data_IF_390415987228
#
_entry.id   IF_390415987228
#
_cell.length_a   1.000
_cell.length_b   1.000
_cell.length_c   1.000
_cell.angle_alpha   90.00
_cell.angle_beta   90.00
_cell.angle_gamma   90.00
#
_symmetry.space_group_name_H-M   'P 1'
#
loop_
_entity.id
_entity.type
_entity.pdbx_description
1 polymer ?
#
# COMPACT_ATOMS: atom_id res chain seq x y z
N UNK A 1 -6.08 -52.88 39.95
CA UNK A 1 -5.21 -52.18 39.58
C UNK A 1 -5.00 -51.94 38.08
N UNK A 2 -4.58 -53.65 37.38
CA UNK A 2 -4.66 -53.15 35.89
C UNK A 2 -5.11 -52.54 35.00
N UNK A 3 -6.96 -53.10 35.17
CA UNK A 3 -7.54 -52.22 34.43
C UNK A 3 -7.37 -50.38 34.84
N UNK A 4 -7.05 -49.95 35.78
CA UNK A 4 -6.73 -48.46 35.89
C UNK A 4 -5.53 -48.20 34.93
N UNK A 5 -4.76 -48.85 34.91
CA UNK A 5 -3.18 -48.59 34.48
C UNK A 5 -3.72 -47.99 32.95
N UNK A 6 -4.42 -49.60 32.06
CA UNK A 6 -4.90 -49.11 30.84
C UNK A 6 -5.43 -48.13 30.58
N UNK A 7 -6.46 -47.57 31.68
CA UNK A 7 -7.15 -46.57 31.10
C UNK A 7 -6.20 -45.30 31.18
N UNK A 8 -5.14 -45.10 32.16
CA UNK A 8 -4.75 -44.10 31.89
C UNK A 8 -3.78 -44.04 30.66
N UNK A 9 -2.93 -44.95 30.22
CA UNK A 9 -2.33 -45.24 29.45
C UNK A 9 -2.81 -44.64 28.06
N UNK A 10 -4.22 -45.29 28.20
CA UNK A 10 -4.91 -44.64 26.65
C UNK A 10 -5.04 -43.53 26.50
N UNK A 11 -5.96 -42.54 27.82
CA UNK A 11 -5.88 -41.38 28.42
C UNK A 11 -4.67 -40.65 27.89
N UNK A 12 -3.55 -40.93 28.04
CA UNK A 12 -2.02 -40.31 27.98
C UNK A 12 -1.42 -40.71 26.75
N UNK A 13 -2.25 -41.59 25.84
CA UNK A 13 -2.20 -41.54 24.21
C UNK A 13 -3.08 -40.55 23.77
N UNK A 14 -4.29 -40.66 23.74
CA UNK A 14 -5.00 -39.72 23.19
C UNK A 14 -4.58 -38.23 23.32
N UNK A 15 -4.21 -38.20 24.94
CA UNK A 15 -3.49 -36.14 25.32
C UNK A 15 -2.44 -36.18 24.09
N UNK A 16 -1.00 -37.03 24.64
CA UNK A 16 -0.48 -37.21 23.43
C UNK A 16 -0.60 -36.87 21.80
N UNK A 17 -1.73 -37.87 21.43
CA UNK A 17 -2.24 -37.40 20.12
C UNK A 17 -2.69 -36.12 19.57
N UNK A 18 -3.48 -35.45 20.76
CA UNK A 18 -4.00 -33.85 20.46
C UNK A 18 -3.63 -32.66 21.20
N UNK A 19 -2.01 -33.24 20.78
CA UNK A 19 -0.64 -31.89 21.41
C UNK A 19 -0.12 -32.27 19.54
N UNK A 20 0.18 -33.19 18.74
CA UNK A 20 0.98 -33.66 17.33
C UNK A 20 -0.14 -32.74 16.74
N UNK A 21 0.01 -31.87 16.30
CA UNK A 21 -0.51 -30.89 14.74
C UNK A 21 -1.23 -29.48 14.76
N UNK A 22 -0.98 -28.91 15.77
CA UNK A 22 -1.12 -27.58 15.56
C UNK A 22 -0.10 -26.82 14.43
N UNK A 23 -0.43 -26.74 13.27
CA UNK A 23 -0.21 -26.08 12.51
C UNK A 23 0.35 -24.52 12.32
N UNK A 24 1.15 -24.35 12.89
CA UNK A 24 1.42 -22.51 13.09
C UNK A 24 1.73 -21.87 11.75
N UNK A 25 0.43 -20.78 12.14
CA UNK A 25 0.85 -20.09 11.22
C UNK A 25 1.46 -18.61 11.03
N UNK A 26 2.02 -18.40 10.28
CA UNK A 26 2.56 -16.84 9.86
C UNK A 26 1.92 -16.05 9.07
N UNK A 27 2.00 -14.74 10.12
CA UNK A 27 0.73 -13.84 9.20
C UNK A 27 2.32 -12.73 8.79
N UNK A 28 1.87 -12.46 7.49
CA UNK A 28 2.91 -11.09 6.87
C UNK A 28 1.70 -10.57 6.37
N UNK A 29 2.24 -8.89 6.80
CA UNK A 29 1.25 -7.45 6.40
C UNK A 29 2.04 -7.15 4.88
N UNK A 30 1.62 -6.47 4.38
CA UNK A 30 1.63 -5.90 3.24
C UNK A 30 0.84 -4.12 3.23
N UNK A 31 1.33 -3.18 2.20
CA UNK A 31 0.22 -2.03 2.14
C UNK A 31 0.63 -1.19 1.15
N UNK A 32 -0.28 -0.29 1.33
CA UNK A 32 0.11 1.42 0.45
C UNK A 32 -0.54 2.44 1.66
N UNK A 33 0.46 3.47 1.41
CA UNK A 33 0.24 5.26 2.15
C UNK A 33 0.66 5.87 1.13
N UNK A 34 -0.75 6.75 0.83
CA UNK A 34 -0.28 7.83 -0.16
C UNK A 34 0.50 8.92 1.51
N UNK A 35 1.42 9.99 1.35
CA UNK A 35 2.09 10.67 2.36
C UNK A 35 1.72 11.94 2.01
N UNK A 36 0.65 12.22 1.48
CA UNK A 36 0.45 13.86 0.96
C UNK A 36 1.05 15.00 0.58
N UNK A 37 2.29 14.74 -0.07
CA UNK A 37 2.96 15.58 -0.10
C UNK A 37 4.34 15.43 0.77
N UNK A 38 5.35 14.73 1.04
CA UNK A 38 6.22 14.50 1.46
C UNK A 38 7.73 15.47 0.90
N UNK A 39 7.75 16.63 0.99
CA UNK A 39 8.60 17.34 -0.26
C UNK A 39 9.92 17.94 1.24
N UNK A 40 10.95 17.83 1.28
CA UNK A 40 12.19 18.58 1.72
C UNK A 40 11.92 20.29 1.99
N UNK A 41 12.69 20.96 1.77
CA UNK A 41 12.85 22.50 2.38
C UNK A 41 13.64 23.50 1.58
N UNK A 42 14.59 22.32 0.75
CA UNK A 42 15.26 22.69 -0.45
C UNK A 42 15.09 23.13 -1.33
N UNK A 43 15.13 24.11 -2.41
CA UNK A 43 15.11 24.29 -3.60
C UNK A 43 15.82 23.39 -4.63
N UNK A 44 14.97 23.05 -5.75
CA UNK A 44 15.77 22.16 -6.55
C UNK A 44 14.91 22.50 -7.92
N UNK A 45 15.55 23.31 -8.57
CA UNK A 45 15.70 24.13 -9.74
C UNK A 45 15.14 22.81 -11.04
N UNK A 46 15.53 21.92 -10.99
CA UNK A 46 14.80 20.98 -12.05
C UNK A 46 13.73 20.60 -11.27
N UNK A 47 12.87 20.81 -10.11
CA UNK A 47 11.53 20.24 -9.90
C UNK A 47 11.06 21.51 -9.57
N UNK A 48 10.26 22.48 -10.19
CA UNK A 48 9.29 23.17 -9.91
C UNK A 48 8.07 23.22 -9.22
N UNK A 49 7.60 21.67 -8.67
CA UNK A 49 6.44 21.39 -7.85
C UNK A 49 6.91 22.01 -5.84
N UNK A 50 8.25 21.93 -6.13
CA UNK A 50 8.87 21.87 -4.93
C UNK A 50 8.61 23.48 -4.21
N UNK A 51 8.67 24.74 -5.37
CA UNK A 51 8.42 25.80 -4.82
C UNK A 51 7.52 26.29 -4.08
N UNK A 52 6.15 25.34 -3.85
CA UNK A 52 5.03 25.42 -3.02
C UNK A 52 5.67 25.01 -1.55
N UNK A 53 6.35 24.03 -1.44
CA UNK A 53 6.90 23.55 -0.03
C UNK A 53 8.40 24.25 -0.01
N UNK A 54 8.09 25.63 -0.52
CA UNK A 54 9.94 26.41 0.37
C UNK A 54 9.28 27.21 1.47
N UNK A 55 10.31 27.70 2.40
CA UNK A 55 9.57 28.13 3.78
C UNK A 55 9.08 29.74 3.52
N UNK A 56 9.64 30.10 1.77
CA UNK A 56 9.05 31.53 1.11
C UNK A 56 7.63 31.39 0.51
N UNK A 57 7.61 29.46 0.36
CA UNK A 57 6.45 29.14 -0.72
C UNK A 57 5.23 29.59 -0.21
N UNK A 58 3.96 29.18 -0.56
CA UNK A 58 2.53 29.66 -0.30
C UNK A 58 1.96 28.57 1.01
N UNK A 59 3.33 27.64 1.31
CA UNK A 59 2.82 26.80 2.60
C UNK A 59 3.36 27.32 3.29
N UNK A 60 4.25 27.85 2.91
CA UNK A 60 5.52 28.79 4.13
C UNK A 60 6.07 26.97 4.80
N UNK A 61 6.49 26.23 3.91
CA UNK A 61 7.02 24.77 4.73
C UNK A 61 8.27 25.13 5.54
N UNK A 62 8.59 25.20 6.92
CA UNK A 62 9.85 25.69 7.37
C UNK A 62 10.76 24.02 7.61
N UNK A 63 11.73 24.16 7.87
CA UNK A 63 12.48 23.03 8.57
C UNK A 63 11.69 22.02 9.78
N UNK A 64 11.09 22.87 10.74
CA UNK A 64 10.21 22.86 11.79
C UNK A 64 8.77 21.57 11.63
N UNK A 65 8.39 22.43 10.22
CA UNK A 65 7.24 21.65 9.82
C UNK A 65 7.38 20.26 9.15
N UNK A 66 8.68 20.62 8.44
CA UNK A 66 9.34 19.23 7.76
C UNK A 66 9.50 17.81 8.78
N UNK A 67 9.64 18.72 9.73
CA UNK A 67 9.87 17.29 11.12
C UNK A 67 8.58 17.00 11.99
N UNK A 68 8.15 17.84 11.96
CA UNK A 68 6.88 17.26 12.45
C UNK A 68 5.84 16.14 11.68
N UNK A 69 6.54 16.80 10.06
CA UNK A 69 5.93 15.71 9.11
C UNK A 69 6.47 14.33 9.14
N UNK A 70 7.54 14.20 9.22
CA UNK A 70 8.33 13.09 9.03
C UNK A 70 7.85 12.26 10.48
N UNK A 71 8.31 12.87 11.74
CA UNK A 71 7.55 12.83 13.14
C UNK A 71 6.12 11.76 12.83
N UNK A 72 5.11 12.62 12.39
CA UNK A 72 4.04 11.83 12.16
C UNK A 72 3.67 10.59 11.14
N UNK A 73 4.43 11.10 10.31
CA UNK A 73 4.63 9.77 9.06
C UNK A 73 4.90 8.34 9.81
N UNK A 74 6.28 8.85 10.39
CA UNK A 74 6.54 7.95 11.28
C UNK A 74 6.39 6.69 12.10
N UNK A 75 5.32 7.72 12.90
CA UNK A 75 4.45 7.07 13.92
C UNK A 75 3.74 6.36 13.50
N UNK A 76 2.81 7.07 12.57
CA UNK A 76 1.44 5.65 11.98
C UNK A 76 2.66 4.65 11.20
N UNK A 77 3.22 4.69 10.31
CA UNK A 77 3.99 3.16 9.45
C UNK A 77 4.42 2.64 10.75
N UNK A 78 5.10 2.99 11.67
CA UNK A 78 5.24 2.12 12.84
C UNK A 78 4.43 1.42 13.68
N UNK A 79 3.21 1.77 14.03
CA UNK A 79 2.36 1.15 13.97
C UNK A 79 1.18 0.66 13.30
N UNK A 80 1.64 0.18 11.75
CA UNK A 80 0.84 -0.67 10.65
C UNK A 80 1.09 -1.82 11.12
N UNK A 81 0.07 -2.62 10.84
CA UNK A 81 -0.32 -4.11 10.78
C UNK A 81 0.18 -4.63 12.06
N UNK A 82 0.43 -3.88 13.36
CA UNK A 82 1.53 -4.55 14.37
C UNK A 82 0.66 -5.27 15.47
N UNK A 83 -0.74 -5.40 15.48
CA UNK A 83 -1.75 -5.84 16.02
C UNK A 83 -2.02 -7.42 15.33
N UNK A 84 -1.41 -7.76 14.19
CA UNK A 84 -1.83 -8.91 13.62
C UNK A 84 -0.25 -9.54 12.91
N UNK A 85 0.48 -8.77 12.94
CA UNK A 85 2.06 -8.80 12.18
C UNK A 85 2.46 -8.33 13.25
N UNK A 86 3.62 -8.64 14.22
CA UNK A 86 4.68 -8.51 15.12
C UNK A 86 5.65 -7.23 14.12
N UNK A 87 6.28 -7.68 13.49
CA UNK A 87 7.04 -6.26 12.74
C UNK A 87 6.36 -5.28 11.52
N UNK A 88 5.41 -4.90 11.51
CA UNK A 88 4.64 -4.36 10.71
C UNK A 88 4.62 -4.92 9.36
N UNK A 89 4.46 -3.97 8.26
CA UNK A 89 4.33 -4.49 6.71
C UNK A 89 5.62 -5.38 6.38
N UNK A 90 5.68 -5.92 5.99
CA UNK A 90 6.95 -6.79 4.88
C UNK A 90 7.88 -5.56 3.66
N UNK A 91 6.45 -5.08 3.04
CA UNK A 91 7.15 -4.08 2.23
C UNK A 91 5.50 -3.12 1.92
N UNK A 92 5.70 -2.17 1.87
CA UNK A 92 4.78 -0.82 1.98
C UNK A 92 5.20 0.07 0.63
N UNK A 93 4.25 0.58 -0.12
CA UNK A 93 4.37 0.93 -1.02
C UNK A 93 3.49 2.52 -1.20
N UNK A 94 4.14 3.69 -1.28
CA UNK A 94 4.31 5.25 -0.67
C UNK A 94 4.11 6.26 -2.07
N UNK A 95 3.50 7.14 -1.78
CA UNK A 95 3.04 7.81 -3.03
C UNK A 95 3.21 9.75 -2.49
N UNK A 96 3.21 10.58 -3.44
CA UNK A 96 3.36 12.21 -3.17
C UNK A 96 5.03 12.52 -2.70
N UNK A 97 5.63 11.34 -2.92
CA UNK A 97 7.43 11.89 -2.62
C UNK A 97 8.03 12.47 -3.25
N UNK A 98 8.73 13.67 -2.68
CA UNK A 98 9.37 14.69 -3.76
C UNK A 98 10.64 14.00 -4.28
N UNK A 99 11.83 13.07 -3.19
CA UNK A 99 12.72 12.37 -4.05
C UNK A 99 13.11 11.52 -3.10
N UNK A 100 14.66 11.12 -3.26
CA UNK A 100 14.81 9.48 -2.38
C UNK A 100 15.49 10.57 -0.66
N UNK A 101 15.74 11.32 -0.44
CA UNK A 101 16.41 12.35 0.52
C UNK A 101 15.19 12.08 1.42
N UNK A 102 14.02 12.47 0.93
CA UNK A 102 12.25 12.84 2.15
C UNK A 102 12.51 11.23 2.82
N UNK A 103 12.89 9.78 1.84
CA UNK A 103 12.58 8.76 2.22
C UNK A 103 13.47 8.04 3.28
N UNK A 104 14.93 8.55 3.08
CA UNK A 104 16.40 8.44 3.72
C UNK A 104 15.41 9.35 5.21
N UNK A 105 15.50 10.28 5.25
CA UNK A 105 15.53 10.95 6.22
C UNK A 105 13.73 10.16 7.34
N UNK A 106 12.83 10.19 6.56
CA UNK A 106 11.81 9.33 7.45
C UNK A 106 12.21 8.28 8.04
N UNK A 107 12.75 7.10 7.10
CA UNK A 107 13.37 5.95 8.06
C UNK A 107 14.12 5.94 8.47
N UNK A 108 14.90 7.41 8.57
CA UNK A 108 15.48 7.39 10.12
C UNK A 108 15.00 8.04 11.29
N UNK A 109 13.86 8.86 11.29
CA UNK A 109 12.98 9.11 12.35
C UNK A 109 12.23 8.49 13.09
N UNK A 110 12.58 8.73 14.18
CA UNK A 110 11.48 7.61 15.54
C UNK A 110 9.82 7.87 15.14
N UNK A 111 9.49 6.65 15.76
CA UNK A 111 9.65 4.96 15.75
C UNK A 111 10.12 4.35 14.52
N UNK A 112 10.03 4.80 13.47
CA UNK A 112 10.26 4.14 11.99
C UNK A 112 11.82 3.50 12.03
N UNK A 113 12.51 4.35 12.38
CA UNK A 113 14.30 3.88 12.49
C UNK A 113 14.41 2.74 13.30
N UNK A 114 13.73 2.51 14.35
CA UNK A 114 13.68 0.88 14.75
C UNK A 114 13.67 0.06 14.19
N UNK A 115 12.66 0.05 12.88
CA UNK A 115 11.92 -1.28 12.28
C UNK A 115 13.40 -1.46 10.99
N UNK A 116 14.05 -0.23 10.84
CA UNK A 116 15.50 -0.62 9.79
C UNK A 116 14.71 -0.73 8.38
N UNK A 117 13.49 -0.29 8.18
CA UNK A 117 13.04 -0.29 6.57
C UNK A 117 14.45 0.22 5.49
N UNK A 118 14.36 -0.38 4.84
CA UNK A 118 14.88 -0.09 3.08
C UNK A 118 14.19 0.70 2.04
N UNK A 119 14.91 1.15 1.26
CA UNK A 119 14.05 1.93 0.16
C UNK A 119 14.49 2.43 -1.16
N UNK A 120 13.27 1.80 -1.83
CA UNK A 120 13.29 1.81 -3.47
C UNK A 120 12.58 2.91 -4.10
N UNK A 121 13.10 3.76 -5.28
CA UNK A 121 12.50 4.80 -5.28
C UNK A 121 13.41 5.21 -6.93
N UNK A 122 12.79 5.69 -7.97
CA UNK A 122 13.51 6.58 -9.24
C UNK A 122 12.33 7.86 -9.00
N UNK A 123 13.13 8.54 -9.67
CA UNK A 123 12.79 10.45 -9.72
C UNK A 123 11.63 9.82 -11.13
N UNK A 124 10.50 10.33 -11.65
CA UNK A 124 9.53 10.35 -12.16
C UNK A 124 9.37 11.51 -12.96
N UNK A 125 8.77 11.81 -14.43
CA UNK A 125 9.07 12.83 -15.17
C UNK A 125 7.51 13.80 -14.38
N UNK A 126 6.62 13.67 -13.38
CA UNK A 126 5.59 14.04 -12.88
C UNK A 126 5.75 16.37 -12.68
N UNK A 127 4.38 16.46 -13.09
CA UNK A 127 4.18 17.97 -13.36
C UNK A 127 4.53 18.27 -12.10
N UNK A 128 4.49 17.85 -10.61
CA UNK A 128 3.89 17.84 -8.85
C UNK A 128 5.28 18.11 -8.57
N UNK A 129 6.20 16.84 -9.51
CA UNK A 129 8.00 17.18 -8.47
C UNK A 129 7.29 15.68 -7.37
N UNK A 130 6.24 14.57 -7.69
CA UNK A 130 6.28 13.57 -6.54
C UNK A 130 6.27 12.26 -7.30
N UNK A 131 7.08 11.14 -6.64
CA UNK A 131 7.03 9.92 -7.46
C UNK A 131 6.06 8.94 -6.50
N UNK A 132 6.00 7.74 -6.75
CA UNK A 132 6.13 6.31 -5.91
C UNK A 132 7.34 5.93 -5.67
N UNK A 133 7.37 5.43 -3.93
CA UNK A 133 8.38 4.47 -3.25
C UNK A 133 7.68 3.20 -2.88
N UNK A 134 8.65 2.52 -2.41
CA UNK A 134 8.80 1.52 -1.85
C UNK A 134 9.51 1.21 -0.53
N UNK A 135 9.03 1.37 0.67
CA UNK A 135 9.75 0.75 1.91
C UNK A 135 9.67 -0.46 1.99
N UNK A 136 11.10 -1.26 2.19
CA UNK A 136 10.61 -2.87 2.93
C UNK A 136 11.37 -3.26 4.06
N UNK A 137 11.12 -4.17 5.16
CA UNK A 137 11.58 -4.76 6.00
C UNK A 137 12.59 -5.60 5.66
N UNK A 138 13.97 -5.70 5.93
CA UNK A 138 14.84 -6.60 5.31
C UNK A 138 14.80 -8.09 5.86
N UNK A 139 14.09 -7.81 7.23
CA UNK A 139 14.11 -9.06 7.58
C UNK A 139 12.86 -9.90 7.70
N UNK A 140 12.25 -9.60 6.93
CA UNK A 140 10.31 -10.08 6.32
C UNK A 140 10.50 -10.10 4.34
N UNK A 141 11.35 -9.27 4.18
CA UNK A 141 11.17 -8.91 2.48
C UNK A 141 12.80 -8.93 1.74
N UNK A 142 12.80 -9.89 1.26
CA UNK A 142 14.20 -9.86 0.24
C UNK A 142 14.10 -9.69 -1.04
N UNK A 143 14.65 -8.40 -0.92
CA UNK A 143 14.61 -7.71 -2.38
C UNK A 143 15.21 -8.34 -3.69
N UNK A 144 14.70 -8.43 -4.77
CA UNK A 144 15.84 -9.53 -5.77
C UNK A 144 15.54 -8.34 -7.03
N UNK A 145 14.47 -7.16 -7.38
CA UNK A 145 14.72 -6.37 -8.32
C UNK A 145 13.31 -5.52 -8.00
N UNK A 146 14.10 -4.29 -8.51
CA UNK A 146 13.10 -3.68 -9.19
C UNK A 146 13.28 -2.49 -10.30
N UNK A 147 11.81 -1.94 -11.08
CA UNK A 147 12.07 -1.35 -12.24
C UNK A 147 10.57 -0.52 -12.17
N UNK A 148 11.47 1.22 -12.79
CA UNK A 148 9.92 1.85 -13.28
C UNK A 148 9.38 2.16 -14.65
N UNK A 149 8.28 1.88 -14.42
CA UNK A 149 7.42 1.47 -16.02
C UNK A 149 6.96 3.17 -15.99
N UNK A 150 7.60 3.79 -17.43
CA UNK A 150 6.70 5.46 -17.49
C UNK A 150 5.34 5.58 -17.47
N UNK A 151 4.85 6.40 -17.19
CA UNK A 151 3.61 6.91 -17.90
C UNK A 151 3.86 6.71 -19.28
N UNK A 152 2.99 6.38 -20.60
CA UNK A 152 2.94 6.60 -21.39
C UNK A 152 1.34 6.04 -22.57
N UNK A 153 0.91 7.74 -23.02
CA UNK A 153 -0.35 7.34 -23.60
C UNK A 153 -0.13 7.98 -25.11
N UNK A 154 0.10 6.88 -26.09
CA UNK A 154 0.22 7.52 -27.54
C UNK A 154 -0.52 8.75 -28.25
N UNK A 155 -2.10 8.56 -27.43
CA UNK A 155 -2.86 9.66 -27.85
C UNK A 155 -2.65 10.81 -27.42
N UNK A 156 -1.48 11.21 -26.14
CA UNK A 156 -1.52 12.16 -25.59
C UNK A 156 -0.12 12.22 -25.05
N UNK A 157 0.94 12.31 -26.29
CA UNK A 157 2.01 11.73 -26.08
C UNK A 157 3.32 13.17 -24.86
N UNK A 158 2.19 14.39 -24.95
CA UNK A 158 3.25 15.11 -24.05
C UNK A 158 2.76 15.08 -22.47
N UNK A 159 1.79 14.52 -22.70
CA UNK A 159 1.04 14.15 -21.06
C UNK A 159 1.73 13.45 -20.52
N UNK A 160 2.14 13.75 -19.17
CA UNK A 160 3.39 13.53 -17.74
C UNK A 160 2.28 13.33 -16.81
N UNK A 161 3.04 12.04 -16.44
CA UNK A 161 2.34 11.63 -15.03
C UNK A 161 3.61 10.53 -14.43
N UNK A 162 3.38 10.60 -13.26
CA UNK A 162 4.05 9.62 -12.07
C UNK A 162 4.20 8.37 -13.20
N UNK A 163 5.66 7.47 -12.95
CA UNK A 163 5.72 6.30 -13.31
C UNK A 163 5.29 5.57 -12.27
N UNK A 164 5.11 3.84 -12.83
CA UNK A 164 4.63 2.62 -12.10
C UNK A 164 6.28 1.82 -11.46
N UNK A 165 6.09 1.67 -10.20
CA UNK A 165 7.04 1.07 -9.50
C UNK A 165 7.22 -0.30 -9.30
N UNK A 166 7.39 -1.22 -10.38
CA UNK A 166 7.70 -2.52 -9.91
C UNK A 166 8.69 -2.91 -8.52
N UNK A 167 8.03 -3.88 -7.69
CA UNK A 167 9.20 -4.42 -6.62
C UNK A 167 9.15 -5.70 -6.76
N UNK A 168 10.31 -6.49 -6.89
CA UNK A 168 10.20 -8.31 -6.98
C UNK A 168 11.54 -8.73 -5.61
N UNK A 169 10.89 -9.68 -5.34
CA UNK A 169 11.13 -9.90 -4.24
C UNK A 169 10.79 -11.40 -3.23
N UNK A 170 11.54 -12.07 -2.36
CA UNK A 170 11.01 -13.19 -1.53
C UNK A 170 10.04 -12.76 -0.47
N UNK A 171 8.89 -13.21 -0.54
CA UNK A 171 7.90 -13.11 1.29
C UNK A 171 7.84 -14.36 1.39
N UNK A 172 8.04 -14.50 2.79
CA UNK A 172 7.66 -15.73 3.71
C UNK A 172 8.70 -16.90 2.64
N UNK A 173 9.41 -17.25 1.77
CA UNK A 173 10.20 -18.11 1.05
C UNK A 173 9.63 -18.10 -0.07
N UNK A 174 8.64 -17.53 -1.18
CA UNK A 174 8.12 -17.70 -1.78
C UNK A 174 8.39 -16.43 -3.03
N UNK A 175 8.31 -16.29 -3.89
CA UNK A 175 8.20 -15.15 -5.03
C UNK A 175 7.21 -14.20 -4.49
N UNK A 176 7.21 -13.05 -4.93
CA UNK A 176 6.04 -11.92 -4.41
C UNK A 176 6.75 -10.81 -4.93
N UNK A 177 5.70 -9.84 -5.86
CA UNK A 177 5.92 -8.62 -6.55
C UNK A 177 5.00 -7.88 -5.87
N UNK A 178 5.29 -6.66 -5.45
CA UNK A 178 4.55 -5.49 -6.09
C UNK A 178 4.53 -4.40 -6.98
N UNK A 179 3.49 -3.89 -7.33
CA UNK A 179 3.33 -2.83 -8.24
C UNK A 179 2.70 -1.41 -7.50
N UNK A 180 3.41 -0.64 -7.25
CA UNK A 180 2.85 0.50 -6.88
C UNK A 180 3.14 1.73 -7.66
N UNK A 181 1.62 2.37 -7.39
CA UNK A 181 0.88 3.25 -8.16
C UNK A 181 0.29 4.38 -7.74
N UNK A 182 0.64 5.51 -8.74
CA UNK A 182 -0.09 7.25 -7.98
C UNK A 182 -0.58 7.44 -9.34
N UNK A 183 -2.22 6.76 -9.78
CA UNK A 183 -2.64 7.31 -10.96
C UNK A 183 -2.99 9.43 -11.32
N UNK A 184 -2.76 9.01 -12.61
CA UNK A 184 -3.44 10.83 -12.65
C UNK A 184 -4.91 11.35 -12.15
N UNK A 185 -4.63 12.38 -11.12
CA UNK A 185 -5.97 12.90 -10.50
C UNK A 185 -7.37 12.74 -11.37
N UNK A 186 -8.52 13.19 -10.87
CA UNK A 186 -9.35 13.73 -11.41
C UNK A 186 -9.70 14.89 -11.39
N UNK A 187 -8.39 15.83 -12.02
CA UNK A 187 -8.81 16.78 -12.84
C UNK A 187 -9.49 16.44 -13.73
N UNK A 188 -10.15 17.87 -13.79
CA UNK A 188 -10.79 17.79 -15.51
C UNK A 188 -12.40 17.08 -15.51
N UNK A 189 -12.62 16.07 -14.24
CA UNK A 189 -13.78 15.75 -14.44
C UNK A 189 -13.56 14.18 -14.91
N UNK A 190 -15.08 14.09 -15.34
CA UNK A 190 -15.02 12.61 -15.59
C UNK A 190 -14.22 12.20 -17.09
N UNK A 191 -13.95 13.51 -17.76
CA UNK A 191 -13.00 13.49 -18.99
C UNK A 191 -11.35 13.32 -18.66
N UNK A 192 -11.20 13.40 -17.76
CA UNK A 192 -10.20 12.74 -16.90
C UNK A 192 -9.68 11.24 -16.94
N UNK A 193 -11.00 10.32 -17.04
CA UNK A 193 -11.18 8.84 -17.07
C UNK A 193 -10.30 8.45 -18.07
N UNK A 194 -9.95 8.44 -18.97
CA UNK A 194 -8.94 8.23 -19.86
C UNK A 194 -7.19 8.04 -19.52
N UNK A 195 -7.00 9.14 -19.12
CA UNK A 195 -5.63 9.14 -17.96
C UNK A 195 -5.57 7.59 -17.12
N UNK A 196 -6.77 7.28 -16.59
CA UNK A 196 -6.48 6.40 -15.55
C UNK A 196 -6.15 5.17 -16.00
N UNK A 197 -7.65 5.01 -16.91
CA UNK A 197 -7.34 4.10 -18.08
C UNK A 197 -6.35 2.70 -18.77
N UNK A 198 -5.51 4.48 -19.50
CA UNK A 198 -3.86 4.37 -19.69
C UNK A 198 -3.19 4.11 -18.61
N UNK A 199 -3.07 4.31 -17.62
CA UNK A 199 -2.21 3.78 -16.41
C UNK A 199 -2.78 2.58 -16.08
N UNK A 200 -3.80 2.25 -15.60
CA UNK A 200 -4.34 0.99 -15.52
C UNK A 200 -4.13 -0.17 -16.23
N UNK A 201 -3.95 0.33 -18.04
CA UNK A 201 -3.54 -0.59 -19.23
C UNK A 201 -2.12 -0.78 -18.86
N UNK A 202 -1.37 0.05 -18.36
CA UNK A 202 0.12 -0.68 -18.12
C UNK A 202 0.26 -1.21 -17.01
N UNK A 203 -0.19 -0.90 -15.60
CA UNK A 203 -0.47 -1.78 -14.98
C UNK A 203 -0.64 -3.12 -15.06
N UNK A 204 -1.85 -3.11 -15.99
CA UNK A 204 -2.23 -4.85 -16.33
C UNK A 204 -0.80 -5.30 -17.05
N UNK A 205 -0.52 -4.52 -17.83
CA UNK A 205 0.94 -4.92 -18.82
C UNK A 205 1.92 -5.55 -17.59
N UNK A 206 2.57 -5.07 -16.65
CA UNK A 206 3.56 -4.94 -15.80
C UNK A 206 3.20 -6.50 -15.64
N UNK A 207 1.60 -6.61 -14.52
CA UNK A 207 1.47 -7.65 -13.99
C UNK A 207 1.04 -8.93 -14.81
N UNK A 208 0.68 -8.84 -15.79
CA UNK A 208 0.09 -10.09 -17.23
C UNK A 208 1.78 -10.62 -17.60
N UNK A 209 2.70 -9.30 -17.70
CA UNK A 209 3.97 -9.64 -18.04
C UNK A 209 4.83 -10.62 -17.20
N UNK A 210 4.93 -10.39 -15.56
CA UNK A 210 5.08 -11.27 -14.47
C UNK A 210 4.15 -12.83 -14.60
N UNK A 211 2.99 -12.84 -14.94
CA UNK A 211 2.98 -14.15 -15.13
C UNK A 211 3.17 -15.20 -16.23
N UNK A 212 3.16 -14.04 -17.70
CA UNK A 212 3.72 -14.96 -18.48
C UNK A 212 4.96 -15.39 -17.91
N UNK A 213 5.56 -14.63 -17.37
CA UNK A 213 7.18 -15.37 -16.87
C UNK A 213 7.41 -16.41 -16.06
N UNK A 214 6.29 -16.01 -15.17
CA UNK A 214 5.86 -17.25 -13.68
C UNK A 214 4.51 -17.42 -13.37
N UNK A 215 3.89 -18.25 -13.97
CA UNK A 215 2.23 -18.58 -13.80
C UNK A 215 2.11 -18.85 -12.33
N UNK A 216 2.91 -18.79 -11.38
CA UNK A 216 2.61 -19.14 -9.74
C UNK A 216 2.75 -17.75 -8.87
N UNK A 217 3.58 -16.32 -9.61
CA UNK A 217 3.69 -15.47 -9.11
C UNK A 217 2.81 -15.18 -8.50
N UNK A 218 3.17 -14.46 -6.87
CA UNK A 218 1.95 -13.83 -6.50
C UNK A 218 1.90 -12.22 -6.75
N UNK A 219 1.18 -11.47 -7.16
CA UNK A 219 1.18 -9.98 -7.46
C UNK A 219 0.46 -9.20 -6.72
N UNK A 220 1.02 -7.96 -5.98
CA UNK A 220 0.10 -7.40 -5.38
C UNK A 220 0.43 -6.10 -5.80
N UNK A 221 -1.17 -5.53 -6.59
CA UNK A 221 -0.76 -4.40 -7.17
C UNK A 221 -1.44 -3.19 -5.86
N UNK A 222 -0.97 -2.38 -5.25
CA UNK A 222 -1.11 -1.05 -4.68
C UNK A 222 -1.04 0.22 -5.17
N UNK A 223 -1.83 1.13 -4.86
CA UNK A 223 -1.68 2.80 -4.84
C UNK A 223 -2.97 3.77 -4.76
N UNK A 224 -2.65 4.87 -4.81
CA UNK A 224 -3.62 5.57 -4.77
C UNK A 224 -3.85 6.10 -6.38
N UNK A 225 -5.27 4.96 -6.58
CA UNK A 225 -5.49 4.88 -8.03
C UNK A 225 -6.60 6.32 -8.84
N UNK A 226 -6.49 7.22 -7.66
CA UNK A 226 -7.52 7.87 -7.87
C UNK A 226 -9.09 7.89 -8.25
N UNK A 227 -9.19 6.62 -8.52
CA UNK A 227 -11.17 6.15 -8.61
C UNK A 227 -10.81 4.93 -7.53
N UNK A 228 -12.31 4.94 -8.09
CA UNK A 228 -12.76 3.66 -6.64
C UNK A 228 -12.58 2.34 -7.90
N UNK A 229 -13.10 1.49 -6.51
CA UNK A 229 -13.08 0.11 -7.03
C UNK A 229 -14.45 -0.30 -8.23
N UNK A 230 -15.05 0.31 -8.22
CA UNK A 230 -16.20 0.43 -9.19
C UNK A 230 -16.04 0.99 -10.88
N UNK A 231 -14.89 2.00 -10.69
CA UNK A 231 -14.67 2.76 -11.99
C UNK A 231 -14.21 2.10 -13.00
N UNK A 232 -14.49 2.51 -14.56
CA UNK A 232 -13.58 1.80 -15.63
C UNK A 232 -12.39 1.30 -15.99
N UNK A 233 -11.63 2.22 -15.15
CA UNK A 233 -9.68 1.65 -14.99
C UNK A 233 -9.53 0.78 -13.80
N UNK A 234 -9.81 0.43 -12.97
CA UNK A 234 -9.99 -0.98 -12.02
C UNK A 234 -10.88 -2.03 -12.46
N UNK A 235 -12.41 -1.66 -12.69
CA UNK A 235 -12.99 -2.60 -12.89
C UNK A 235 -13.01 -3.35 -14.34
N UNK A 236 -12.88 -2.79 -15.24
CA UNK A 236 -12.67 -3.12 -16.78
C UNK A 236 -11.26 -3.15 -17.70
N UNK A 237 -10.36 -2.46 -17.32
CA UNK A 237 -9.09 -2.15 -17.77
C UNK A 237 -8.38 -2.90 -17.15
N UNK A 238 -8.12 -2.96 -15.46
CA UNK A 238 -7.33 -3.47 -15.18
C UNK A 238 -7.98 -5.27 -14.76
N UNK A 239 -9.60 -5.45 -14.73
CA UNK A 239 -10.34 -6.56 -14.65
C UNK A 239 -10.33 -7.02 -13.22
N UNK A 240 -10.17 -6.13 -12.33
CA UNK A 240 -10.17 -6.67 -10.72
C UNK A 240 -11.25 -6.92 -10.52
N UNK A 241 -11.39 -8.30 -10.16
CA UNK A 241 -12.46 -8.72 -9.75
C UNK A 241 -13.29 -7.98 -8.29
N UNK A 242 -14.44 -7.93 -7.98
CA UNK A 242 -15.18 -7.75 -7.07
C UNK A 242 -15.49 -8.92 -5.44
N UNK A 243 -16.18 -10.31 -6.20
CA UNK A 243 -15.63 -11.08 -5.74
C UNK A 243 -14.44 -12.64 -6.06
N UNK A 244 -13.65 -13.16 -4.87
CA UNK A 244 -12.56 -13.89 -5.58
C UNK A 244 -13.56 -14.92 -5.81
N UNK A 245 -14.48 -15.55 -6.28
CA UNK A 245 -15.03 -16.42 -6.97
C UNK A 245 -15.06 -15.95 -8.73
N UNK A 246 -15.10 -15.07 -8.77
CA UNK A 246 -15.43 -14.56 -10.17
C UNK A 246 -13.68 -14.37 -10.96
N UNK A 247 -12.32 -14.81 -9.92
CA UNK A 247 -11.12 -14.44 -10.46
C UNK A 247 -10.37 -16.02 -10.83
N UNK A 248 -10.27 -15.64 -11.99
CA UNK A 248 -9.07 -17.03 -12.52
C UNK A 248 -7.89 -16.55 -11.92
N UNK A 249 -7.27 -18.29 -12.14
CA UNK A 249 -5.69 -18.19 -11.10
C UNK A 249 -4.27 -17.01 -11.68
N UNK A 250 -4.98 -16.71 -12.55
CA UNK A 250 -4.27 -15.57 -13.17
C UNK A 250 -4.81 -14.22 -13.55
N UNK A 251 -6.04 -14.08 -13.05
CA UNK A 251 -6.77 -12.96 -12.82
C UNK A 251 -6.54 -11.71 -11.51
N UNK A 252 -7.20 -10.83 -11.58
CA UNK A 252 -7.16 -10.57 -10.66
C UNK A 252 -8.37 -9.58 -9.19
N UNK A 253 -8.23 -10.12 -8.40
CA UNK A 253 -9.12 -9.99 -6.89
C UNK A 253 -8.92 -8.47 -6.24
N UNK A 254 -10.05 -7.52 -6.34
CA UNK A 254 -9.71 -6.42 -5.13
C UNK A 254 -10.40 -6.46 -3.98
N UNK A 255 -9.73 -7.20 -3.03
CA UNK A 255 -9.76 -6.89 -1.15
C UNK A 255 -10.04 -5.66 -0.73
N UNK A 256 -10.29 -4.74 -1.60
CA UNK A 256 -10.75 -3.06 -1.06
C UNK A 256 -12.25 -3.07 -1.36
N UNK A 257 -12.86 -4.12 -2.82
CA UNK A 257 -14.23 -3.45 -3.28
C UNK A 257 -15.10 -3.59 -2.09
N UNK A 258 -14.83 -5.42 -1.30
CA UNK A 258 -15.81 -5.41 -0.24
C UNK A 258 -15.90 -4.36 1.02
N UNK A 259 -14.78 -3.33 1.08
CA UNK A 259 -15.14 -2.63 1.96
C UNK A 259 -16.03 -1.16 1.43
N UNK A 260 -15.10 -0.71 0.21
CA UNK A 260 -15.94 0.25 -0.57
C UNK A 260 -17.55 -0.01 -0.34
N UNK A 261 -17.85 -0.92 -0.70
CA UNK A 261 -19.44 -1.50 -0.72
C UNK A 261 -19.92 -1.12 0.49
N UNK A 262 -19.23 -1.56 1.68
CA UNK A 262 -19.54 -1.05 2.64
C UNK A 262 -19.90 0.26 3.19
N UNK A 263 -19.28 1.69 2.76
CA UNK A 263 -19.19 3.00 2.47
C UNK A 263 -17.97 3.18 3.31
N UNK A 264 -17.03 1.94 3.20
CA UNK A 264 -15.46 1.94 3.95
C UNK A 264 -14.65 2.85 2.95
N UNK A 265 -14.01 4.35 2.89
CA UNK A 265 -13.18 4.60 2.33
C UNK A 265 -12.07 4.93 2.56
N UNK A 266 -10.85 5.34 1.87
CA UNK A 266 -9.63 5.83 1.78
C UNK A 266 -9.28 7.53 2.48
N UNK A 267 -10.12 7.98 1.87
CA UNK A 267 -10.32 9.36 1.65
C UNK A 267 -11.51 9.88 1.27
N UNK A 268 -11.75 11.58 2.31
CA UNK A 268 -13.41 12.29 1.50
C UNK A 268 -12.91 13.68 0.97
N UNK A 269 -13.44 13.75 -0.24
CA UNK A 269 -13.39 14.63 -1.21
C UNK A 269 -15.17 15.14 -1.30
N UNK A 270 -15.11 16.70 -0.57
CA UNK A 270 -16.22 17.32 -1.16
C UNK A 270 -17.45 16.42 -0.47
N UNK A 271 -17.63 15.88 1.08
CA UNK A 271 -18.48 15.15 1.85
C UNK A 271 -18.82 14.06 1.42
N UNK A 272 -18.05 13.59 -0.02
CA UNK A 272 -18.14 12.31 -0.16
C UNK A 272 -16.79 11.19 0.08
N UNK A 273 -17.32 9.76 0.69
CA UNK A 273 -15.63 8.89 1.14
C UNK A 273 -15.85 7.91 0.00
N UNK A 274 -14.08 8.07 -0.47
CA UNK A 274 -13.78 7.62 -1.83
C UNK A 274 -12.51 6.51 -1.23
N UNK A 275 -13.02 4.90 -2.44
CA UNK A 275 -11.27 3.93 -1.78
C UNK A 275 -10.42 4.10 -2.47
N UNK A 276 -9.81 5.33 -3.06
CA UNK A 276 -8.40 5.65 -4.18
C UNK A 276 -7.57 4.29 -3.80
N UNK A 277 -7.54 4.38 -2.52
CA UNK A 277 -5.84 3.79 -2.04
C UNK A 277 -6.15 1.89 -2.14
N UNK A 278 -6.21 1.17 -3.04
CA UNK A 278 -6.67 0.23 -3.25
C UNK A 278 -5.72 -1.05 -3.13
N UNK A 279 -5.79 -1.76 -3.15
CA UNK A 279 -4.98 -3.59 -2.80
C UNK A 279 -5.87 -4.65 -3.83
N UNK A 280 -4.94 -5.21 -4.80
CA UNK A 280 -5.32 -6.04 -5.78
C UNK A 280 -4.60 -6.97 -6.08
N UNK A 281 -4.87 -8.23 -5.76
CA UNK A 281 -4.01 -9.33 -6.02
C UNK A 281 -4.52 -10.32 -7.19
N UNK A 282 -3.30 -11.17 -7.34
CA UNK A 282 -3.41 -12.01 -7.96
C UNK A 282 -4.52 -13.19 -7.62
N UNK A 283 -4.67 -13.98 -8.37
CA UNK A 283 -5.77 -15.25 -8.31
C UNK A 283 -4.88 -16.42 -7.13
N UNK A 284 -3.17 -16.60 -7.57
CA UNK A 284 -2.82 -17.36 -6.88
C UNK A 284 -2.81 -16.82 -4.94
N UNK A 285 -2.48 -16.04 -4.97
CA UNK A 285 -3.25 -15.33 -3.67
C UNK A 285 -4.52 -15.68 -3.27
N UNK A 286 -4.96 -16.34 -3.49
CA UNK A 286 -7.05 -16.72 -3.13
C UNK A 286 -6.62 -18.25 -2.99
N UNK A 287 -7.35 -18.34 -1.79
CA UNK A 287 -7.58 -20.58 -1.56
C UNK A 287 -7.39 -20.17 0.20
N UNK A 288 -7.69 -21.67 0.41
CA UNK A 288 -7.07 -22.17 1.63
C UNK A 288 -6.28 -22.46 2.10
N UNK A 289 -5.50 -23.26 0.99
CA UNK A 289 -4.25 -24.41 1.11
C UNK A 289 -3.41 -22.92 1.71
N UNK A 290 -2.98 -23.48 3.48
CA UNK A 290 -1.93 -22.35 3.62
C UNK A 290 -0.30 -23.04 3.86
N UNK A 291 -0.11 -24.06 2.65
CA UNK A 291 1.02 -24.57 2.45
C UNK A 291 1.94 -22.99 1.48
N UNK A 292 1.28 -22.54 1.18
CA UNK A 292 1.67 -21.17 0.34
C UNK A 292 0.75 -20.34 1.16
N UNK A 293 1.74 -18.59 0.24
CA UNK A 293 1.37 -17.36 1.41
C UNK A 293 -0.05 -17.36 0.49
N UNK A 294 -1.04 -17.21 1.66
CA UNK A 294 -2.58 -16.72 1.12
C UNK A 294 -3.00 -15.50 1.68
N UNK A 295 -3.64 -14.87 0.90
CA UNK A 295 -4.76 -13.64 1.44
C UNK A 295 -5.07 -13.97 2.52
N UNK A 296 -5.27 -13.28 3.29
CA UNK A 296 -6.85 -13.58 4.52
C UNK A 296 -7.79 -12.23 4.44
N UNK A 297 -6.93 -11.58 4.81
CA UNK A 297 -7.84 -9.69 4.80
C UNK A 297 -7.31 -8.48 4.42
N UNK A 298 -8.13 -7.39 4.06
CA UNK A 298 -7.65 -6.29 3.95
C UNK A 298 -8.52 -5.14 4.75
N UNK A 299 -7.66 -4.19 5.17
CA UNK A 299 -8.32 -3.19 6.15
C UNK A 299 -8.08 -1.59 5.90
N UNK A 300 -8.34 -0.91 5.57
CA UNK A 300 -8.40 0.76 5.70
C UNK A 300 -8.20 0.76 6.93
N UNK A 301 -6.70 1.11 7.72
CA UNK A 301 -5.95 1.82 8.68
C UNK A 301 -6.76 3.34 9.40
N UNK A 302 -8.21 3.51 9.60
CA UNK A 302 -9.08 4.20 9.86
C UNK A 302 -8.55 4.27 11.59
N UNK A 303 -7.65 5.06 12.31
CA UNK A 303 -7.74 4.74 13.52
C UNK A 303 -7.95 6.33 14.08
N UNK A 304 -8.81 6.58 15.20
CA UNK A 304 -9.17 7.57 15.89
C UNK A 304 -7.52 9.12 15.71
N UNK A 305 -6.63 8.31 16.13
CA UNK A 305 -5.62 9.49 15.91
C UNK A 305 -5.07 9.94 14.67
N UNK A 306 -5.35 9.36 13.72
CA UNK A 306 -5.71 9.58 12.47
C UNK A 306 -7.14 10.63 11.88
N UNK A 307 -8.07 10.80 12.56
CA UNK A 307 -8.84 11.13 12.11
C UNK A 307 -9.38 12.67 13.05
N UNK A 308 -9.62 13.60 11.95
CA UNK A 308 -10.06 15.31 12.43
C UNK A 308 -11.59 14.71 13.63
N UNK A 309 -10.95 15.51 14.74
CA UNK A 309 -11.83 14.95 15.51
C UNK A 309 -13.32 15.84 15.86
N UNK A 310 -12.83 17.32 15.23
CA UNK A 310 -13.83 18.48 15.70
C UNK A 310 -14.09 19.07 14.43
N UNK A 311 -15.04 20.18 14.74
CA UNK A 311 -15.30 20.72 13.21
C UNK A 311 -16.03 20.00 12.06
N UNK A 312 -15.65 21.49 10.73
CA UNK A 312 -16.63 20.80 9.52
C UNK A 312 -16.12 19.45 8.63
N UNK A 313 -15.09 19.03 9.35
CA UNK A 313 -14.35 17.87 8.75
C UNK A 313 -14.40 16.74 9.53
N UNK A 314 -14.51 16.85 10.55
CA UNK A 314 -15.37 15.66 11.47
C UNK A 314 -15.06 14.25 11.21
N UNK A 315 -14.51 13.60 11.35
CA UNK A 315 -14.73 12.53 10.99
C UNK A 315 -13.37 11.79 9.31
N UNK A 316 -12.83 12.57 8.42
CA UNK A 316 -12.25 12.84 7.68
C UNK A 316 -10.64 12.30 8.22
N UNK A 317 -9.73 11.81 7.15
CA UNK A 317 -8.47 11.95 7.52
C UNK A 317 -7.53 13.27 8.27
N UNK A 318 -6.98 13.06 8.95
CA UNK A 318 -6.09 14.40 9.57
C UNK A 318 -5.08 15.01 8.57
N UNK A 319 -5.04 15.72 7.63
CA UNK A 319 -4.54 15.98 6.65
C UNK A 319 -3.56 17.00 7.32
N UNK A 320 -2.12 16.93 7.00
CA UNK A 320 -1.48 18.50 7.00
C UNK A 320 -1.52 19.62 6.82
N UNK A 321 -2.27 19.93 5.52
CA UNK A 321 -2.82 21.16 5.84
C UNK A 321 -4.43 21.78 5.45
N UNK A 322 -4.82 22.38 6.14
CA UNK A 322 -6.27 22.93 5.44
C UNK A 322 -5.85 24.71 4.85
N UNK A 323 -6.40 24.12 3.13
CA UNK A 323 -6.04 24.99 2.43
C UNK A 323 -4.47 25.14 2.58
N UNK A 324 -3.88 26.49 2.90
CA UNK A 324 -2.37 26.83 3.14
C UNK A 324 -2.13 27.03 4.24
N UNK A 325 -3.02 26.60 5.34
CA UNK A 325 -2.83 26.42 6.69
C UNK A 325 -2.10 25.31 7.24
N UNK A 326 -1.07 25.24 7.95
CA UNK A 326 -0.57 23.83 8.60
C UNK A 326 -1.35 23.34 9.50
N UNK A 327 -1.50 22.62 9.97
CA UNK A 327 -2.77 21.88 10.92
C UNK A 327 -1.81 20.52 11.45
N UNK A 328 -0.92 20.05 11.24
CA UNK A 328 0.08 19.28 11.78
C UNK A 328 -0.79 17.98 11.91
N UNK A 329 -1.42 17.03 11.02
CA UNK A 329 -1.95 16.17 10.68
C UNK A 329 -1.20 15.29 10.02
N UNK A 330 -1.26 14.43 9.81
CA UNK A 330 -0.72 12.80 8.93
C UNK A 330 -1.12 13.02 7.22
N UNK A 331 -2.00 12.26 6.96
CA UNK A 331 -1.89 12.58 5.43
C UNK A 331 -3.71 12.77 5.16
N UNK A 332 -3.90 13.30 4.15
CA UNK A 332 -5.60 13.54 3.75
C UNK A 332 -6.28 11.85 3.02
N UNK A 333 -5.43 10.97 3.18
CA UNK A 333 -5.63 9.33 2.89
C UNK A 333 -5.36 8.91 4.38
N UNK A 334 -5.91 7.45 4.61
CA UNK A 334 -5.94 6.56 5.41
C UNK A 334 -5.13 5.19 4.67
N UNK A 335 -4.32 4.92 5.48
CA UNK A 335 -2.94 3.84 5.16
C UNK A 335 -3.86 2.42 4.77
N UNK A 336 -3.84 1.44 3.60
CA UNK A 336 -4.79 0.68 3.34
C UNK A 336 -3.59 -0.73 3.37
N UNK A 337 -4.00 -1.69 4.05
CA UNK A 337 -3.14 -2.93 4.22
C UNK A 337 -4.19 -4.21 4.45
N UNK A 338 -2.98 -5.39 3.22
CA UNK A 338 -3.40 -6.48 3.10
C UNK A 338 -3.15 -7.15 4.14
N UNK A 339 -3.42 -8.88 4.70
CA UNK A 339 -2.86 -9.72 5.34
C UNK A 339 -2.44 -10.73 4.43
N UNK A 340 -1.58 -11.69 4.85
CA UNK A 340 -1.29 -12.99 4.17
C UNK A 340 -0.72 -13.68 5.30
N UNK A 341 -1.32 -15.39 5.24
CA UNK A 341 -1.04 -16.31 6.01
C UNK A 341 -0.50 -17.26 5.18
N UNK A 342 0.41 -17.95 6.29
CA UNK A 342 1.21 -19.25 5.34
C UNK A 342 1.75 -20.25 6.89
N UNK A 343 1.58 -21.31 6.56
CA UNK A 343 2.40 -22.11 7.50
C UNK A 343 3.61 -22.44 7.60
N UNK A 344 4.23 -22.29 8.88
CA UNK A 344 5.52 -22.21 9.44
C UNK A 344 5.73 -23.59 9.53
N UNK A 345 6.79 -24.15 8.94
CA UNK A 345 7.43 -25.64 9.00
C UNK A 345 8.41 -25.57 10.27
#
# INVERSE_FOLDING_TARGET
MIKKILLLQVLLFVLSYGLMGQTRLGVYAAGFYNLENLFDTEDDPSNPGDDEFLPSGPYSWTPEKYQQKLSNMAKVIAKLAREKCPGGPAILGVSEVENRRVLEDLVKTEPLASMGYEIVHYDSPDRRGIDVACLYNPKLFTLLSSKAYPFVMPSQPNFRSRDQLLVSGILAGESFHMIVNHWPSRYGGDRSSVYREAAAAITKHIADSIHTADPLAKVLIVGDMNDDPSDKSTKEVLKARRKPAETEPDGYFNPTWPLFDKGIGSLCYQDKWNLYDQLIISGNLLGNDRSTLKFWKAEIFNRDFLTTQEGKRKGYPWRTFSNNTFINGYSDHFPALIYFVKEIR
#
